data_IF_908030211076
#
_entry.id   IF_908030211076
#
_cell.length_a   1.000
_cell.length_b   1.000
_cell.length_c   1.000
_cell.angle_alpha   90.00
_cell.angle_beta   90.00
_cell.angle_gamma   90.00
#
_symmetry.space_group_name_H-M   'P 1'
#
loop_
_entity.id
_entity.type
_entity.pdbx_description
1 polymer ?
#
# COMPACT_ATOMS: atom_id res chain seq x y z
N UNK A 1 -9.01 28.27 -7.32
CA UNK A 1 -8.07 27.73 -8.29
C UNK A 1 -7.71 26.62 -7.84
N UNK A 2 -8.33 25.42 -8.98
CA UNK A 2 -8.66 24.05 -9.05
C UNK A 2 -7.24 23.83 -9.67
N UNK A 3 -6.35 22.73 -8.73
CA UNK A 3 -4.87 22.17 -8.61
C UNK A 3 -4.93 21.40 -10.20
N UNK A 4 -5.81 21.25 -10.73
CA UNK A 4 -5.95 20.39 -12.01
C UNK A 4 -6.75 21.14 -12.74
N UNK A 5 -6.51 21.00 -14.68
CA UNK A 5 -7.44 21.29 -15.50
C UNK A 5 -7.48 20.33 -16.26
N UNK A 6 -8.61 19.72 -16.44
CA UNK A 6 -9.25 18.94 -17.94
C UNK A 6 -9.47 19.45 -19.17
N UNK A 7 -8.66 19.19 -20.22
CA UNK A 7 -8.74 20.71 -21.52
C UNK A 7 -9.75 19.19 -22.24
N UNK A 8 -10.30 19.83 -22.77
CA UNK A 8 -11.50 18.40 -24.14
C UNK A 8 -11.00 18.75 -25.30
N UNK A 9 -10.21 19.89 -25.92
CA UNK A 9 -10.01 20.57 -26.99
C UNK A 9 -9.12 19.54 -28.36
N UNK A 10 -9.17 18.70 -27.71
CA UNK A 10 -8.47 17.12 -28.61
C UNK A 10 -9.81 16.30 -28.96
N UNK A 11 -10.25 16.40 -28.51
CA UNK A 11 -11.47 15.59 -28.35
C UNK A 11 -12.52 16.56 -29.17
N UNK A 12 -12.81 17.54 -28.93
CA UNK A 12 -14.25 18.05 -29.94
C UNK A 12 -14.08 18.27 -31.45
N UNK A 13 -13.41 17.45 -31.84
CA UNK A 13 -13.70 17.09 -33.34
C UNK A 13 -14.12 15.83 -33.42
N UNK A 14 -13.93 15.27 -32.37
CA UNK A 14 -14.88 13.71 -32.54
C UNK A 14 -16.52 13.75 -32.24
N UNK A 15 -16.67 15.16 -31.43
CA UNK A 15 -18.17 14.87 -30.60
C UNK A 15 -18.79 15.62 -31.87
N UNK A 16 -18.69 15.87 -33.00
CA UNK A 16 -19.36 16.56 -33.96
C UNK A 16 -19.93 17.78 -33.86
N UNK A 17 -19.54 18.74 -33.05
CA UNK A 17 -19.98 20.13 -32.71
C UNK A 17 -20.61 20.07 -31.19
N UNK A 18 -21.10 18.68 -30.77
CA UNK A 18 -20.91 19.17 -29.20
C UNK A 18 -20.56 19.11 -28.36
N UNK A 19 -20.58 19.77 -27.51
CA UNK A 19 -20.49 19.54 -26.22
C UNK A 19 -19.54 18.48 -25.05
N UNK A 20 -18.49 18.39 -24.92
CA UNK A 20 -18.83 17.36 -24.04
C UNK A 20 -19.40 17.60 -22.65
N UNK A 21 -20.44 16.53 -22.86
CA UNK A 21 -21.13 16.37 -21.82
C UNK A 21 -21.70 15.28 -20.83
N UNK A 22 -21.67 15.10 -19.93
CA UNK A 22 -22.00 14.19 -18.71
C UNK A 22 -23.37 13.33 -19.22
N UNK A 23 -23.23 12.16 -19.85
CA UNK A 23 -24.17 11.03 -20.24
C UNK A 23 -25.31 10.60 -19.12
N UNK A 24 -25.16 11.35 -17.79
CA UNK A 24 -25.64 10.82 -16.72
C UNK A 24 -26.02 12.32 -15.50
N UNK A 25 -27.09 11.87 -14.56
CA UNK A 25 -27.70 12.81 -13.87
C UNK A 25 -26.43 12.66 -13.01
N UNK A 26 -25.49 13.52 -13.31
CA UNK A 26 -24.13 14.07 -12.59
C UNK A 26 -24.58 14.66 -10.80
N UNK A 27 -25.72 15.51 -11.03
CA UNK A 27 -26.36 15.62 -9.54
C UNK A 27 -26.74 14.84 -8.74
N UNK A 28 -27.52 13.50 -9.16
CA UNK A 28 -28.24 12.40 -8.41
C UNK A 28 -27.08 11.80 -7.99
N UNK A 29 -26.02 11.44 -9.20
CA UNK A 29 -25.10 10.27 -9.18
C UNK A 29 -24.04 10.77 -7.76
N UNK A 30 -23.82 12.08 -7.77
CA UNK A 30 -22.84 13.29 -6.41
C UNK A 30 -23.84 12.58 -5.02
N UNK A 31 -24.60 12.51 -5.39
CA UNK A 31 -26.23 12.56 -4.20
C UNK A 31 -25.94 11.39 -3.51
N UNK A 32 -26.14 10.49 -4.77
CA UNK A 32 -26.16 9.28 -4.21
C UNK A 32 -24.87 8.77 -3.66
N UNK A 33 -23.44 8.83 -4.30
CA UNK A 33 -22.05 8.95 -3.46
C UNK A 33 -22.55 9.24 -2.05
N UNK A 34 -22.41 10.15 -1.97
CA UNK A 34 -22.05 11.34 -0.37
C UNK A 34 -23.23 10.86 0.14
N UNK A 35 -24.46 10.48 0.26
CA UNK A 35 -25.49 10.03 0.79
C UNK A 35 -25.31 8.58 1.24
N UNK A 36 -24.34 7.60 0.09
CA UNK A 36 -24.47 6.32 0.42
C UNK A 36 -25.51 5.54 -0.34
N UNK A 37 -26.16 6.05 -0.44
CA UNK A 37 -27.44 5.25 -1.20
C UNK A 37 -27.30 4.52 -2.83
N UNK A 38 -25.61 4.34 -3.18
CA UNK A 38 -25.69 3.58 -4.47
C UNK A 38 -25.52 1.92 -4.31
N UNK A 39 -25.36 1.26 -5.09
CA UNK A 39 -24.78 0.04 -4.87
C UNK A 39 -23.37 -0.20 -4.44
N UNK A 40 -22.75 -0.78 -3.63
CA UNK A 40 -21.33 -0.91 -2.89
C UNK A 40 -21.58 0.07 -2.24
N UNK A 41 -22.18 1.04 -1.83
CA UNK A 41 -22.13 2.17 -0.63
C UNK A 41 -21.29 1.21 0.17
N UNK A 42 -21.08 0.42 1.02
CA UNK A 42 -20.02 -0.31 2.07
C UNK A 42 -18.41 0.24 2.08
N UNK A 43 -18.76 0.16 0.28
CA UNK A 43 -16.80 1.00 0.03
C UNK A 43 -16.69 2.10 -0.30
N UNK A 44 -17.50 2.79 -0.19
CA UNK A 44 -17.12 5.04 -0.34
C UNK A 44 -16.17 5.29 0.73
N UNK A 45 -15.29 4.56 1.92
CA UNK A 45 -14.61 5.37 2.64
C UNK A 45 -13.52 6.38 1.96
N UNK A 46 -13.32 6.19 1.16
CA UNK A 46 -12.38 6.80 -0.05
C UNK A 46 -12.38 7.58 -0.30
N UNK A 47 -13.51 8.41 -0.21
CA UNK A 47 -14.12 9.74 0.02
C UNK A 47 -13.63 11.07 0.63
N UNK A 48 -14.05 10.34 2.00
CA UNK A 48 -13.42 11.28 3.15
C UNK A 48 -11.75 10.60 3.70
N UNK A 49 -11.28 9.74 3.47
CA UNK A 49 -10.03 9.48 3.95
C UNK A 49 -8.88 10.79 3.42
N UNK A 50 -9.21 11.63 2.12
CA UNK A 50 -7.88 12.14 2.46
C UNK A 50 -8.53 13.58 3.46
N UNK A 51 -9.53 13.89 4.19
CA UNK A 51 -9.85 14.52 5.49
C UNK A 51 -9.99 13.98 6.72
N UNK A 52 -10.05 12.50 6.93
CA UNK A 52 -9.67 11.63 7.79
C UNK A 52 -8.22 11.33 8.74
N UNK A 53 -7.61 11.59 7.32
CA UNK A 53 -6.28 11.21 7.50
C UNK A 53 -5.71 12.80 7.76
N UNK A 54 -5.68 12.75 9.74
CA UNK A 54 -5.04 14.06 10.52
C UNK A 54 -3.69 14.54 10.53
N UNK A 55 -3.19 14.69 10.64
CA UNK A 55 -1.64 15.61 11.10
C UNK A 55 -0.97 14.63 12.32
N UNK A 56 -1.92 14.25 13.13
CA UNK A 56 -1.28 12.99 13.91
C UNK A 56 -1.04 11.72 13.76
N UNK A 57 -2.14 11.46 12.74
CA UNK A 57 -2.08 10.04 11.90
C UNK A 57 -0.83 10.06 10.97
N UNK A 58 -0.92 11.23 10.26
CA UNK A 58 -0.23 10.82 9.45
C UNK A 58 1.83 11.29 10.45
N UNK A 59 2.17 12.00 10.79
CA UNK A 59 2.96 12.28 12.12
C UNK A 59 3.45 10.32 12.71
N UNK A 60 2.25 9.60 13.01
CA UNK A 60 2.25 8.39 13.55
C UNK A 60 3.22 7.54 12.33
N UNK A 61 2.34 7.82 11.12
CA UNK A 61 2.93 6.83 10.11
C UNK A 61 4.40 7.48 9.60
N UNK A 62 5.05 8.62 10.03
CA UNK A 62 5.73 9.13 9.73
C UNK A 62 7.27 8.74 10.62
N UNK A 63 6.94 8.67 12.15
CA UNK A 63 7.47 8.06 13.04
C UNK A 63 8.02 6.55 12.90
N UNK A 64 7.31 6.15 12.55
CA UNK A 64 7.72 4.54 12.49
C UNK A 64 8.29 4.39 10.78
N UNK A 65 7.81 5.10 9.60
CA UNK A 65 8.62 5.01 8.83
C UNK A 65 10.17 5.66 9.07
N UNK A 66 10.44 6.49 10.08
CA UNK A 66 11.67 6.75 10.63
C UNK A 66 12.33 5.92 10.94
N UNK A 67 11.64 5.19 12.36
CA UNK A 67 12.23 4.11 12.84
C UNK A 67 12.74 2.76 11.99
N UNK A 68 11.89 2.67 10.90
CA UNK A 68 12.35 1.47 9.99
C UNK A 68 13.32 1.93 9.31
N UNK A 69 14.02 3.39 8.33
CA UNK A 69 14.68 3.52 7.62
C UNK A 69 16.34 3.65 8.70
N UNK A 70 16.21 3.77 9.85
CA UNK A 70 17.05 3.83 10.53
C UNK A 70 18.05 2.38 10.75
N UNK A 71 17.32 1.61 10.55
CA UNK A 71 17.61 0.35 10.90
C UNK A 71 17.39 -0.65 9.49
N UNK A 72 17.29 -0.19 8.42
CA UNK A 72 17.15 -0.59 6.97
C UNK A 72 18.27 -0.46 6.04
N UNK A 73 18.81 -1.26 5.20
CA UNK A 73 19.11 -0.35 3.67
C UNK A 73 18.30 -1.12 2.62
N UNK A 74 17.08 -2.06 3.04
CA UNK A 74 16.10 -2.46 2.35
C UNK A 74 14.86 -2.73 3.18
N UNK A 75 13.65 -2.21 2.33
CA UNK A 75 12.39 -2.20 2.60
C UNK A 75 11.59 -3.11 1.66
N UNK A 76 11.32 -4.27 2.03
CA UNK A 76 11.01 -5.68 1.57
C UNK A 76 9.11 -5.42 1.44
N UNK A 77 8.50 -4.80 0.67
CA UNK A 77 6.93 -4.59 0.66
C UNK A 77 6.46 -5.95 0.02
N UNK A 78 5.49 -6.62 1.13
CA UNK A 78 5.00 -7.67 0.49
C UNK A 78 3.07 -7.54 0.20
N UNK A 79 2.91 -7.42 -1.10
CA UNK A 79 1.83 -7.50 -1.78
C UNK A 79 1.29 -7.42 -2.78
N UNK A 80 0.06 -7.32 -3.43
CA UNK A 80 -0.56 -7.78 -4.92
C UNK A 80 -1.65 -6.87 -5.02
N UNK A 81 -1.97 -6.41 -6.46
CA UNK A 81 -3.05 -5.48 -6.83
C UNK A 81 -2.83 -4.16 -6.00
N UNK A 82 -4.14 -3.77 -5.28
CA UNK A 82 -4.44 -2.46 -4.54
C UNK A 82 -3.22 -2.60 -3.35
N UNK A 83 -2.57 -3.58 -3.15
CA UNK A 83 -1.78 -3.59 -2.05
C UNK A 83 -0.26 -3.36 -2.68
N UNK A 84 -0.22 -3.01 -3.61
CA UNK A 84 0.75 -3.13 -4.65
C UNK A 84 0.70 -1.60 -5.68
N UNK A 85 -0.01 -1.83 -6.19
CA UNK A 85 0.00 -0.63 -7.40
C UNK A 85 0.29 0.84 -6.94
N UNK A 86 -0.55 0.99 -5.52
CA UNK A 86 -0.17 2.53 -5.52
C UNK A 86 0.32 2.85 -4.75
N UNK A 87 1.02 2.10 -3.95
CA UNK A 87 3.00 2.23 -3.44
C UNK A 87 3.96 2.56 -4.17
N UNK A 88 4.12 1.69 -5.53
CA UNK A 88 4.77 1.15 -6.69
C UNK A 88 5.05 2.58 -7.41
N UNK A 89 3.39 3.10 -7.98
CA UNK A 89 3.28 3.98 -8.41
C UNK A 89 3.53 5.29 -7.93
N UNK A 90 3.60 5.81 -6.61
CA UNK A 90 3.92 7.11 -6.08
C UNK A 90 5.39 6.87 -6.06
N UNK A 91 5.70 6.05 -5.40
CA UNK A 91 7.53 5.54 -5.20
C UNK A 91 7.67 5.93 -6.36
N UNK A 92 7.98 5.33 -7.56
CA UNK A 92 8.23 5.60 -8.90
C UNK A 92 8.55 6.42 -9.52
N UNK A 93 6.89 7.20 -9.19
CA UNK A 93 6.75 8.35 -9.50
C UNK A 93 7.71 10.03 -8.87
N UNK A 94 7.65 9.73 -7.56
CA UNK A 94 8.38 10.75 -6.71
C UNK A 94 9.60 10.35 -5.99
N UNK A 95 10.14 9.07 -6.20
CA UNK A 95 11.42 9.06 -5.57
C UNK A 95 12.56 9.92 -6.36
N UNK A 96 13.85 10.57 -5.68
CA UNK A 96 14.77 11.17 -5.92
C UNK A 96 15.91 10.09 -6.98
N UNK A 97 15.98 10.36 -8.06
CA UNK A 97 16.81 9.63 -8.88
C UNK A 97 18.28 9.55 -8.23
N UNK A 98 18.37 10.48 -7.39
CA UNK A 98 20.03 10.46 -7.03
C UNK A 98 20.29 9.61 -5.92
N UNK A 99 18.91 8.95 -5.53
CA UNK A 99 19.08 7.85 -4.61
C UNK A 99 18.40 8.21 -3.39
N UNK A 100 17.64 7.02 -2.65
CA UNK A 100 17.38 6.96 -1.35
C UNK A 100 18.40 6.15 -0.73
N UNK A 101 17.95 6.98 0.79
CA UNK A 101 19.07 6.15 1.68
C UNK A 101 18.52 4.45 2.38
N UNK A 102 16.97 4.11 1.59
CA UNK A 102 16.62 2.55 2.15
C UNK A 102 15.86 2.23 0.17
N UNK A 103 16.31 1.06 -0.32
CA UNK A 103 15.45 0.79 -1.54
C UNK A 103 14.43 -0.12 -0.90
N UNK A 104 12.98 0.30 -1.71
CA UNK A 104 12.00 -0.69 -1.89
C UNK A 104 11.83 -1.49 -2.71
N UNK A 105 11.52 -2.51 -1.92
CA UNK A 105 11.91 -4.00 -3.12
C UNK A 105 9.99 -4.49 -2.99
N UNK A 106 9.96 -4.83 -4.13
CA UNK A 106 8.62 -5.81 -4.01
C UNK A 106 8.47 -7.18 -4.04
N UNK A 107 7.41 -7.60 -3.17
CA UNK A 107 7.57 -9.47 -3.60
C UNK A 107 5.97 -9.05 -2.88
N UNK A 108 5.81 -10.96 -3.07
CA UNK A 108 4.31 -11.25 -3.09
C UNK A 108 3.15 -10.48 -4.39
N UNK A 109 4.00 -10.03 -4.86
CA UNK A 109 2.95 -9.73 -6.38
C UNK A 109 2.72 -10.40 -7.21
N UNK A 110 3.35 -12.06 -7.29
CA UNK A 110 3.22 -12.93 -7.53
C UNK A 110 4.24 -13.83 -6.77
N UNK A 111 4.37 -15.50 -7.43
CA UNK A 111 4.81 -16.88 -7.06
C UNK A 111 5.93 -16.71 -7.74
N UNK A 112 6.87 -16.27 -8.59
CA UNK A 112 8.32 -16.48 -8.99
C UNK A 112 9.49 -16.62 -7.94
N UNK A 113 9.15 -18.28 -7.33
CA UNK A 113 10.57 -18.63 -6.66
C UNK A 113 12.22 -18.05 -7.10
N UNK A 114 12.00 -17.71 -8.45
CA UNK A 114 13.36 -17.67 -8.41
C UNK A 114 13.46 -16.01 -8.17
N UNK A 115 12.66 -15.18 -8.42
CA UNK A 115 12.71 -13.61 -7.69
C UNK A 115 13.21 -13.74 -6.14
N UNK A 116 12.53 -14.49 -5.27
CA UNK A 116 12.95 -14.84 -4.29
C UNK A 116 14.21 -15.44 -3.45
N UNK A 117 14.72 -16.21 -4.70
CA UNK A 117 16.38 -16.40 -4.69
C UNK A 117 17.61 -15.53 -4.98
N UNK A 118 16.88 -14.39 -6.05
CA UNK A 118 17.51 -13.60 -6.20
C UNK A 118 17.38 -12.66 -5.11
N UNK A 119 16.32 -11.88 -4.98
CA UNK A 119 16.51 -11.26 -3.90
C UNK A 119 16.67 -11.35 -2.56
N UNK A 120 16.80 -12.23 -2.19
CA UNK A 120 16.85 -13.54 -0.87
C UNK A 120 18.70 -12.91 -1.25
N UNK A 121 19.32 -13.65 -2.04
CA UNK A 121 21.01 -13.58 -2.42
C UNK A 121 21.30 -12.36 -2.02
N UNK A 122 21.02 -11.35 -3.03
CA UNK A 122 20.97 -9.81 -3.41
C UNK A 122 21.42 -8.72 -1.98
N UNK A 123 20.34 -9.47 -1.03
CA UNK A 123 20.32 -8.20 -0.11
C UNK A 123 20.84 -9.23 1.38
N UNK A 124 21.46 -10.45 1.34
CA UNK A 124 21.66 -11.31 2.39
C UNK A 124 22.59 -10.83 3.58
N UNK A 125 23.28 -9.53 2.68
CA UNK A 125 23.96 -9.17 3.46
C UNK A 125 23.71 -7.30 4.25
N UNK A 126 22.82 -7.40 3.79
CA UNK A 126 21.67 -5.63 3.76
C UNK A 126 21.43 -5.93 5.06
N UNK A 127 21.10 -4.34 5.97
CA UNK A 127 20.26 -4.61 6.99
C UNK A 127 18.46 -4.59 6.42
N UNK A 128 17.34 -5.49 6.93
CA UNK A 128 16.22 -5.53 6.27
C UNK A 128 15.10 -4.72 7.36
N UNK A 129 14.04 -4.51 6.47
CA UNK A 129 12.55 -4.29 7.06
C UNK A 129 11.36 -4.58 6.26
N UNK A 130 10.64 -4.84 6.93
CA UNK A 130 9.15 -5.45 5.60
C UNK A 130 7.97 -4.78 6.28
N UNK A 131 7.29 -4.74 5.26
CA UNK A 131 5.41 -4.26 5.11
C UNK A 131 4.93 -5.36 5.05
N UNK A 132 3.79 -5.84 5.35
CA UNK A 132 2.95 -7.38 4.75
C UNK A 132 1.18 -6.01 4.70
N UNK A 133 1.05 -6.41 3.42
CA UNK A 133 -0.31 -5.73 3.35
C UNK A 133 -1.33 -6.61 2.33
N UNK A 134 -2.22 -6.85 3.19
CA UNK A 134 -3.32 -7.69 2.77
C UNK A 134 -4.67 -7.59 3.92
N UNK A 135 -5.96 -6.57 3.47
CA UNK A 135 -6.90 -7.11 4.31
C UNK A 135 -7.60 -8.20 5.00
N UNK A 136 -7.20 -9.33 4.09
CA UNK A 136 -7.42 -10.44 4.80
C UNK A 136 -6.74 -11.45 5.42
N UNK A 137 -5.54 -11.16 5.26
CA UNK A 137 -4.04 -11.83 5.17
C UNK A 137 -3.81 -13.29 4.36
N UNK A 138 -5.08 -13.59 3.55
CA UNK A 138 -5.72 -15.06 3.13
C UNK A 138 -5.15 -15.12 1.46
N UNK A 139 -5.02 -13.67 1.16
CA UNK A 139 -4.01 -13.62 -0.33
C UNK A 139 -2.99 -14.47 -0.37
N UNK A 140 -2.80 -15.25 -1.60
CA UNK A 140 -2.34 -16.38 -1.58
C UNK A 140 -1.05 -15.84 -1.62
N UNK A 141 -0.87 -14.61 -2.50
CA UNK A 141 1.13 -14.88 -2.68
C UNK A 141 1.60 -13.97 -1.90
N UNK A 142 0.72 -13.08 -1.15
CA UNK A 142 1.28 -12.13 -0.37
C UNK A 142 1.06 -13.09 1.18
N UNK A 143 0.80 -13.83 1.64
CA UNK A 143 0.77 -14.51 2.42
C UNK A 143 1.87 -15.48 2.71
N UNK A 144 2.26 -16.57 1.50
CA UNK A 144 3.64 -17.03 1.16
C UNK A 144 4.58 -16.28 0.95
N UNK A 145 4.99 -15.03 0.90
CA UNK A 145 5.70 -14.08 1.01
C UNK A 145 5.92 -13.38 2.16
N UNK A 146 5.05 -13.55 2.91
CA UNK A 146 4.82 -13.37 4.58
C UNK A 146 6.19 -14.11 4.87
N UNK A 147 5.49 -15.85 5.02
CA UNK A 147 6.07 -16.73 5.51
C UNK A 147 7.59 -16.75 4.89
N UNK A 148 8.02 -16.38 4.11
CA UNK A 148 9.17 -16.70 3.43
C UNK A 148 10.26 -15.35 3.76
N UNK A 149 9.42 -14.19 3.83
CA UNK A 149 10.47 -13.11 4.37
C UNK A 149 10.35 -13.21 5.64
N UNK A 150 9.47 -13.23 6.42
CA UNK A 150 9.77 -13.53 7.79
C UNK A 150 10.84 -14.66 8.44
N UNK A 151 10.65 -15.80 7.41
CA UNK A 151 11.77 -16.67 7.74
C UNK A 151 13.09 -15.67 7.80
N UNK A 152 13.73 -15.94 6.55
CA UNK A 152 14.32 -14.82 6.00
C UNK A 152 14.99 -13.73 7.26
N UNK A 153 14.13 -12.94 7.77
CA UNK A 153 14.11 -12.05 8.95
C UNK A 153 15.04 -12.61 10.15
N UNK A 154 14.37 -13.55 10.13
CA UNK A 154 14.48 -14.64 11.11
C UNK A 154 16.44 -15.45 11.24
N UNK A 155 16.36 -16.22 10.10
CA UNK A 155 17.50 -16.44 9.14
C UNK A 155 18.77 -15.02 10.17
N UNK A 156 18.13 -13.77 9.86
CA UNK A 156 19.16 -12.58 10.57
C UNK A 156 19.24 -11.74 11.86
N UNK A 157 18.00 -12.13 12.16
CA UNK A 157 17.98 -11.57 13.27
C UNK A 157 17.04 -12.04 15.06
N UNK A 158 17.34 -11.89 15.50
CA UNK A 158 16.32 -12.16 16.94
C UNK A 158 14.82 -12.09 16.83
N UNK A 159 13.82 -13.04 17.05
CA UNK A 159 12.28 -12.80 17.61
C UNK A 159 12.09 -11.47 17.83
N UNK A 160 12.46 -10.57 18.60
CA UNK A 160 12.99 -9.20 19.15
C UNK A 160 12.25 -8.48 18.01
N UNK A 161 13.73 -8.83 17.37
CA UNK A 161 14.29 -7.39 16.58
C UNK A 161 13.27 -8.05 14.98
N UNK A 162 13.20 -8.55 14.64
CA UNK A 162 11.94 -9.07 13.75
C UNK A 162 10.63 -8.56 13.66
N UNK A 163 10.15 -8.68 15.34
CA UNK A 163 9.33 -8.21 16.00
C UNK A 163 9.27 -6.22 15.35
N UNK A 164 9.95 -5.72 15.65
CA UNK A 164 10.56 -4.57 15.52
C UNK A 164 10.45 -4.27 13.99
N UNK A 165 10.95 -4.80 12.89
CA UNK A 165 11.48 -4.53 12.07
C UNK A 165 10.04 -5.02 10.59
N UNK A 166 8.88 -5.88 11.30
CA UNK A 166 7.85 -5.98 10.06
C UNK A 166 6.51 -5.35 11.07
N UNK A 167 6.21 -4.38 9.89
CA UNK A 167 4.63 -3.63 9.90
C UNK A 167 3.95 -4.30 9.07
N UNK A 168 2.93 -4.57 9.55
CA UNK A 168 1.62 -4.76 8.66
C UNK A 168 0.54 -3.61 8.34
N UNK A 169 -0.53 -4.03 7.12
CA UNK A 169 -1.86 -3.34 7.23
C UNK A 169 -2.51 -3.99 6.46
N UNK A 170 -3.54 -4.37 7.58
CA UNK A 170 -4.78 -4.74 7.36
C UNK A 170 -5.84 -4.75 7.94
N UNK A 171 -7.13 -5.42 8.18
CA UNK A 171 -8.04 -5.74 8.53
C UNK A 171 -8.09 -4.98 10.12
N UNK A 172 -9.18 -3.80 10.65
CA UNK A 172 -8.96 -3.35 11.92
C UNK A 172 -8.78 -4.58 13.11
N UNK A 173 -9.65 -5.73 12.90
CA UNK A 173 -10.38 -6.57 13.53
C UNK A 173 -10.57 -8.15 12.58
N UNK A 174 -10.36 -8.19 11.72
CA UNK A 174 -10.48 -9.91 11.10
C UNK A 174 -9.23 -10.41 10.31
N UNK A 175 -8.92 -11.48 9.97
CA UNK A 175 -8.83 -11.46 9.02
C UNK A 175 -7.38 -12.32 9.81
N UNK A 176 -6.67 -13.53 8.99
CA UNK A 176 -5.14 -13.98 9.56
C UNK A 176 -3.76 -13.15 9.52
N UNK A 177 -4.08 -11.73 8.85
CA UNK A 177 -2.98 -11.20 9.09
C UNK A 177 -3.42 -10.54 10.38
N UNK A 178 -4.26 -9.75 10.90
CA UNK A 178 -4.66 -9.51 11.81
C UNK A 178 -4.41 -10.07 13.05
N UNK A 179 -4.82 -11.20 13.07
CA UNK A 179 -4.28 -12.42 14.18
C UNK A 179 -3.46 -13.02 14.34
N UNK A 180 -2.47 -12.89 13.00
CA UNK A 180 -0.99 -12.95 13.27
C UNK A 180 -0.22 -11.66 13.81
N UNK A 181 -0.57 -10.49 13.14
CA UNK A 181 -0.06 -9.10 13.96
C UNK A 181 0.08 -9.22 15.42
N UNK A 182 -1.73 -9.91 15.95
CA UNK A 182 -1.21 -9.29 17.27
C UNK A 182 -0.88 -10.03 18.28
N UNK A 183 -0.84 -11.53 17.78
CA UNK A 183 -0.10 -12.72 17.84
C UNK A 183 1.66 -12.50 18.18
N UNK A 184 2.14 -11.81 17.14
CA UNK A 184 3.50 -11.41 17.28
C UNK A 184 4.15 -10.03 17.87
N UNK A 185 2.98 -9.08 17.84
CA UNK A 185 3.04 -8.30 18.42
C UNK A 185 3.81 -6.81 17.76
N UNK A 186 3.45 -6.96 16.43
CA UNK A 186 4.09 -5.92 15.25
C UNK A 186 3.03 -5.10 15.57
N UNK A 187 3.55 -3.16 14.85
CA UNK A 187 3.25 -2.20 14.34
C UNK A 187 2.01 -2.87 13.19
N UNK A 188 0.75 -2.34 13.81
CA UNK A 188 0.02 -2.43 12.33
C UNK A 188 -0.97 -1.42 12.16
N UNK A 189 -1.26 -1.25 10.71
CA UNK A 189 -2.35 -0.05 10.47
C UNK A 189 -3.23 -0.50 9.72
N UNK A 190 -4.58 0.23 10.23
CA UNK A 190 -5.75 -0.34 9.10
C UNK A 190 -5.80 0.28 7.88
N UNK A 191 -6.36 -0.87 7.17
CA UNK A 191 -7.05 -1.19 5.78
C UNK A 191 -8.45 -0.63 5.98
N UNK A 192 -9.13 0.28 5.68
CA UNK A 192 -10.65 0.59 6.15
C UNK A 192 -11.14 -0.51 5.12
#
# INVERSE_FOLDING_TARGET
MTNFSLSTSYIDKFLSGKSFSPVIPLAEVHKALQDKTCKGADYLGWINLPEDMTNERIAEIQMHADSLRAKSDVLIVCGIGGSYLGARAVIEAFSDPSGSDVEVVFLGNHLSGREYERVFTKYRDKRLSACIISKSGTTMETAISYRLVREFLLSKYSNEEVRSRIVTVTDEKNGALRSESDKQGYTSYILP
#
